data_IF_857275171622
#
_entry.id   IF_857275171622
#
_cell.length_a   1.000
_cell.length_b   1.000
_cell.length_c   1.000
_cell.angle_alpha   90.00
_cell.angle_beta   90.00
_cell.angle_gamma   90.00
#
_symmetry.space_group_name_H-M   'P 1'
#
loop_
_entity.id
_entity.type
_entity.pdbx_description
1 polymer ?
#
# COMPACT_ATOMS: atom_id res chain seq x y z
N UNK A 1 -19.17 -3.36 -13.39
CA UNK A 1 -19.20 -1.95 -12.88
C UNK A 1 -18.02 -1.25 -13.70
N UNK A 2 -18.05 -0.10 -14.04
CA UNK A 2 -17.18 0.54 -14.78
C UNK A 2 -15.59 1.27 -13.98
N UNK A 3 -14.37 0.99 -14.96
CA UNK A 3 -13.38 1.42 -14.13
C UNK A 3 -13.51 2.96 -13.59
N UNK A 4 -14.42 3.90 -14.19
CA UNK A 4 -14.52 5.30 -13.52
C UNK A 4 -15.24 5.05 -12.27
N UNK A 5 -15.91 4.20 -11.92
CA UNK A 5 -16.80 3.99 -10.49
C UNK A 5 -16.35 3.30 -9.57
N UNK A 6 -14.94 2.65 -9.86
CA UNK A 6 -13.95 1.98 -8.82
C UNK A 6 -12.94 2.77 -8.51
N UNK A 7 -12.27 3.38 -9.22
CA UNK A 7 -11.63 4.90 -8.92
C UNK A 7 -12.48 5.89 -8.36
N UNK A 8 -13.72 6.48 -8.68
CA UNK A 8 -14.47 7.16 -7.68
C UNK A 8 -14.36 7.02 -6.42
N UNK A 9 -14.92 5.29 -6.07
CA UNK A 9 -15.35 4.65 -4.83
C UNK A 9 -14.01 4.15 -3.76
N UNK A 10 -12.96 4.52 -4.61
CA UNK A 10 -11.41 4.18 -4.13
C UNK A 10 -11.29 5.08 -3.10
N UNK A 11 -10.75 4.59 -1.51
CA UNK A 11 -9.88 5.24 -0.71
C UNK A 11 -9.28 6.36 -0.98
N UNK A 12 -8.50 5.72 -1.48
CA UNK A 12 -7.50 7.21 -2.13
C UNK A 12 -7.75 8.31 -2.48
N UNK A 13 -8.72 7.74 -3.65
CA UNK A 13 -9.45 9.20 -4.08
C UNK A 13 -10.32 10.03 -3.46
N UNK A 14 -11.13 9.34 -2.10
CA UNK A 14 -11.85 9.70 -1.09
C UNK A 14 -11.67 11.56 -1.27
N UNK A 15 -12.84 12.20 -1.82
CA UNK A 15 -13.07 13.49 -1.52
C UNK A 15 -12.09 14.22 -2.42
N UNK A 16 -11.44 13.59 -3.91
CA UNK A 16 -10.99 14.36 -4.57
C UNK A 16 -12.01 14.66 -5.65
N UNK A 17 -11.73 16.65 -6.55
CA UNK A 17 -12.91 16.84 -7.63
C UNK A 17 -12.76 16.03 -8.42
N UNK A 18 -14.34 15.53 -9.05
CA UNK A 18 -14.65 14.26 -10.14
C UNK A 18 -13.70 14.56 -11.28
N UNK A 19 -13.19 15.82 -11.63
CA UNK A 19 -12.16 15.86 -12.69
C UNK A 19 -10.65 15.45 -12.36
N UNK A 20 -10.27 15.36 -11.33
CA UNK A 20 -8.71 15.02 -10.77
C UNK A 20 -9.26 13.64 -11.14
N UNK A 21 -10.49 13.38 -10.77
CA UNK A 21 -10.49 11.76 -10.65
C UNK A 21 -10.51 11.22 -11.94
N UNK A 22 -11.23 11.43 -13.20
CA UNK A 22 -11.22 11.66 -14.54
C UNK A 22 -9.71 11.51 -14.90
N UNK A 23 -8.94 12.68 -15.04
CA UNK A 23 -7.37 12.55 -14.96
C UNK A 23 -6.84 11.29 -14.51
N UNK A 24 -6.58 10.52 -13.74
CA UNK A 24 -5.95 9.44 -13.09
C UNK A 24 -6.65 8.53 -13.37
N UNK A 25 -8.11 8.27 -14.03
CA UNK A 25 -8.71 7.12 -14.88
C UNK A 25 -7.84 7.03 -16.18
N UNK A 26 -7.89 7.96 -16.58
CA UNK A 26 -7.28 7.86 -18.18
C UNK A 26 -5.51 7.59 -18.24
N UNK A 27 -5.34 7.64 -16.56
CA UNK A 27 -3.62 7.04 -16.73
C UNK A 27 -3.68 5.23 -15.99
N UNK A 28 -4.93 5.01 -15.82
CA UNK A 28 -4.80 3.54 -14.76
C UNK A 28 -5.67 2.65 -15.75
N UNK A 29 -4.86 1.70 -15.46
CA UNK A 29 -5.21 0.03 -16.17
C UNK A 29 -5.64 -1.37 -15.29
N UNK A 30 -6.63 -1.46 -15.31
CA UNK A 30 -6.94 -2.85 -14.59
C UNK A 30 -5.73 -3.91 -14.60
N UNK A 31 -5.32 -4.75 -13.79
CA UNK A 31 -4.70 -5.65 -13.43
C UNK A 31 -5.06 -6.75 -12.26
N UNK A 32 -5.66 -8.03 -12.97
CA UNK A 32 -5.45 -9.28 -12.39
C UNK A 32 -4.18 -9.93 -11.53
N UNK A 33 -4.14 -10.36 -10.68
CA UNK A 33 -3.09 -10.85 -9.77
C UNK A 33 -3.10 -12.07 -9.54
N UNK A 34 -2.87 -13.37 -9.28
CA UNK A 34 -3.17 -14.52 -8.98
C UNK A 34 -2.33 -14.54 -8.16
N UNK A 35 -2.41 -15.78 -6.53
CA UNK A 35 -1.83 -16.06 -5.43
C UNK A 35 -0.76 -15.80 -5.69
N UNK A 36 0.14 -15.36 -5.29
CA UNK A 36 1.51 -15.29 -4.91
C UNK A 36 2.31 -14.77 -6.23
N UNK A 37 1.46 -13.97 -7.11
CA UNK A 37 2.25 -12.85 -7.62
C UNK A 37 2.75 -12.26 -7.06
N UNK A 38 4.32 -11.72 -7.58
CA UNK A 38 5.20 -10.43 -7.13
C UNK A 38 5.15 -9.76 -7.51
N UNK A 39 4.63 -8.56 -7.28
CA UNK A 39 3.88 -7.33 -8.49
C UNK A 39 5.61 -6.43 -8.70
N UNK A 40 6.31 -6.67 -7.43
CA UNK A 40 7.81 -6.16 -7.39
C UNK A 40 8.80 -6.77 -6.56
N UNK A 41 9.96 -6.60 -6.02
CA UNK A 41 10.79 -6.91 -5.16
C UNK A 41 11.53 -5.43 -4.66
N UNK A 42 11.87 -5.75 -3.30
CA UNK A 42 12.52 -4.79 -2.72
C UNK A 42 13.97 -4.42 -3.67
N UNK A 43 14.44 -3.55 -3.64
CA UNK A 43 15.38 -3.01 -4.40
C UNK A 43 15.11 -2.78 -5.67
N UNK A 44 14.13 -3.30 -6.31
CA UNK A 44 13.84 -3.10 -7.85
C UNK A 44 13.45 -1.62 -8.03
N UNK A 45 13.29 -1.10 -9.40
CA UNK A 45 13.30 -0.19 -9.64
C UNK A 45 11.05 0.20 -9.80
N UNK A 46 11.00 1.20 -8.79
CA UNK A 46 9.30 1.30 -8.47
C UNK A 46 8.75 1.78 -9.89
N UNK A 47 8.32 1.06 -10.71
CA UNK A 47 7.46 2.05 -12.13
C UNK A 47 6.29 2.71 -12.23
N UNK A 48 5.71 1.91 -11.63
CA UNK A 48 4.29 1.80 -11.44
C UNK A 48 3.57 2.26 -9.75
N UNK A 49 2.26 2.64 -9.93
CA UNK A 49 1.91 3.13 -8.52
C UNK A 49 0.29 2.28 -8.36
N UNK A 50 0.28 1.77 -7.33
CA UNK A 50 -0.89 1.27 -7.49
C UNK A 50 -2.44 1.36 -6.69
N UNK A 51 -3.60 1.18 -6.59
CA UNK A 51 -4.11 1.16 -5.91
C UNK A 51 -4.87 -0.14 -5.99
N UNK A 52 -5.48 -0.98 -4.93
CA UNK A 52 -6.52 -2.40 -3.96
C UNK A 52 -7.61 -2.24 -4.54
N UNK A 53 -8.04 -3.05 -5.45
CA UNK A 53 -9.46 -3.00 -6.09
C UNK A 53 -10.22 -4.02 -4.96
N UNK A 54 -9.31 -5.22 -4.84
CA UNK A 54 -10.07 -6.15 -4.04
C UNK A 54 -8.87 -7.15 -4.01
N UNK A 55 -9.09 -7.73 -2.81
CA UNK A 55 -8.30 -8.82 -2.82
C UNK A 55 -7.64 -8.72 -1.47
N UNK A 56 -6.18 -9.04 -0.78
CA UNK A 56 -5.18 -8.72 -0.42
C UNK A 56 -4.33 -9.33 -0.63
N UNK A 57 -2.79 -8.23 -0.45
CA UNK A 57 -1.48 -8.14 -0.79
C UNK A 57 -0.75 -7.91 0.68
N UNK A 58 0.92 -8.29 0.14
CA UNK A 58 2.15 -8.65 1.57
C UNK A 58 2.48 -8.01 1.55
N UNK A 59 2.69 -6.81 1.91
CA UNK A 59 4.02 -5.92 2.09
C UNK A 59 5.04 -6.64 3.14
N UNK A 60 6.43 -7.13 1.98
CA UNK A 60 7.46 -7.70 2.66
C UNK A 60 8.10 -7.05 2.65
N UNK A 61 9.11 -7.11 4.06
CA UNK A 61 10.71 -7.09 4.09
C UNK A 61 11.34 -8.58 3.85
N UNK A 62 11.97 -8.41 2.48
CA UNK A 62 12.05 -9.95 1.64
C UNK A 62 13.88 -10.16 1.93
N UNK A 63 14.33 -11.18 2.54
CA UNK A 63 15.97 -11.47 2.12
C UNK A 63 16.05 -12.49 1.27
N UNK A 64 16.92 -13.48 0.85
CA UNK A 64 17.09 -14.44 0.39
C UNK A 64 16.40 -15.53 1.10
N UNK A 65 16.29 -15.05 2.51
CA UNK A 65 16.44 -16.45 3.68
C UNK A 65 14.97 -16.73 4.05
N UNK A 66 14.50 -15.20 4.13
CA UNK A 66 13.37 -14.96 5.09
C UNK A 66 12.12 -13.92 4.58
N UNK A 67 11.04 -14.13 4.23
CA UNK A 67 10.20 -12.65 4.32
C UNK A 67 8.98 -12.85 5.25
N UNK A 68 9.46 -11.59 6.03
CA UNK A 68 8.67 -11.09 7.14
C UNK A 68 7.40 -10.06 6.42
N UNK A 69 6.03 -10.34 6.76
CA UNK A 69 5.61 -9.90 6.70
C UNK A 69 5.18 -8.38 7.44
N UNK A 70 5.18 -7.14 6.83
CA UNK A 70 5.57 -5.52 7.37
C UNK A 70 3.76 -5.42 7.58
N UNK A 71 2.97 -5.32 6.05
CA UNK A 71 1.80 -5.19 6.53
C UNK A 71 0.87 -5.91 5.36
N UNK A 72 -0.20 -6.11 5.90
CA UNK A 72 -1.45 -6.73 4.83
C UNK A 72 -2.28 -5.44 4.16
N UNK A 73 -2.36 -5.47 3.09
CA UNK A 73 -2.94 -4.41 2.09
C UNK A 73 -4.17 -5.07 1.98
N UNK A 74 -5.81 -4.52 1.54
CA UNK A 74 -6.53 -5.08 1.46
C UNK A 74 -7.69 -3.78 0.16
N UNK A 75 -8.79 -4.27 -0.04
CA UNK A 75 -9.53 -2.81 -0.55
C UNK A 75 -9.21 -1.26 -0.03
N UNK A 76 -8.95 -0.37 -1.11
CA UNK A 76 -9.00 0.96 -0.60
C UNK A 76 -7.76 1.47 0.01
N UNK A 77 -6.53 0.23 -0.01
CA UNK A 77 -5.48 0.55 0.40
C UNK A 77 -4.34 1.24 -1.38
N UNK A 78 -3.26 1.56 -0.98
CA UNK A 78 -2.21 2.16 -1.71
C UNK A 78 -0.61 1.46 -1.99
N UNK A 79 -0.23 1.12 -2.97
CA UNK A 79 1.62 0.82 -2.55
C UNK A 79 2.43 1.53 -4.20
N UNK A 80 3.33 0.82 -4.08
CA UNK A 80 4.17 1.34 -5.30
C UNK A 80 4.57 3.12 -5.19
N UNK A 81 4.69 3.97 -4.14
CA UNK A 81 4.51 5.21 -3.83
C UNK A 81 6.38 5.65 -4.41
N UNK A 82 7.64 4.58 -4.33
CA UNK A 82 8.94 4.71 -4.98
C UNK A 82 8.31 5.09 -6.35
N UNK A 83 7.56 5.09 -7.20
CA UNK A 83 7.32 5.35 -8.33
C UNK A 83 7.23 6.56 -8.66
N UNK A 84 6.54 7.11 -7.65
CA UNK A 84 6.56 8.96 -8.20
C UNK A 84 7.53 9.56 -7.45
N UNK A 85 8.59 8.73 -6.69
CA UNK A 85 9.86 9.87 -6.29
C UNK A 85 11.25 9.29 -7.18
N UNK A 86 11.36 8.55 -8.28
CA UNK A 86 12.08 7.94 -8.29
C UNK A 86 12.87 7.16 -7.97
N UNK A 87 12.54 6.59 -6.94
CA UNK A 87 13.37 5.76 -6.31
C UNK A 87 13.09 4.25 -6.39
N UNK A 88 13.82 3.44 -5.89
CA UNK A 88 13.91 1.88 -6.02
C UNK A 88 12.46 1.68 -4.46
N UNK A 89 11.90 0.47 -5.04
CA UNK A 89 11.01 -0.34 -4.06
C UNK A 89 11.70 -0.28 -2.87
N UNK A 90 10.94 -0.28 -1.45
CA UNK A 90 11.40 -0.09 -0.62
C UNK A 90 11.56 -1.71 0.08
N UNK A 91 10.36 -2.18 -0.40
CA UNK A 91 9.64 -3.43 0.22
C UNK A 91 9.00 -4.28 -1.11
N UNK A 92 9.19 -5.42 -1.16
CA UNK A 92 7.90 -6.45 -2.00
C UNK A 92 7.18 -6.22 -1.58
N UNK A 93 6.23 -6.70 -2.36
CA UNK A 93 4.82 -6.62 -2.29
C UNK A 93 4.07 -7.85 -3.20
N UNK A 94 4.02 -8.79 -2.82
CA UNK A 94 3.10 -10.27 -2.96
C UNK A 94 1.39 -10.14 -3.03
N UNK A 95 1.06 -10.92 -3.83
CA UNK A 95 -0.77 -10.88 -3.75
C UNK A 95 -1.00 -12.27 -3.10
N UNK A 96 -1.86 -12.54 -1.72
CA UNK A 96 -1.71 -12.93 -1.16
C UNK A 96 -2.72 -14.16 -1.51
N UNK A 97 -4.03 -13.58 -2.64
CA UNK A 97 -5.29 -14.05 -2.67
C UNK A 97 -5.46 -13.20 -4.21
N UNK A 98 -6.22 -14.17 -5.37
CA UNK A 98 -6.99 -13.08 -6.53
C UNK A 98 -7.25 -11.86 -6.45
N UNK A 99 -6.52 -11.21 -6.59
CA UNK A 99 -6.92 -9.62 -6.07
C UNK A 99 -6.81 -8.65 -7.49
N UNK A 100 -7.65 -7.63 -7.63
CA UNK A 100 -7.68 -6.69 -9.09
C UNK A 100 -6.84 -5.59 -8.51
N UNK A 101 -6.24 -4.79 -8.85
CA UNK A 101 -5.36 -3.68 -8.70
C UNK A 101 -5.65 -2.31 -9.45
N UNK A 102 -5.13 -1.39 -9.72
CA UNK A 102 -5.39 -0.46 -10.78
C UNK A 102 -3.61 0.09 -10.44
N UNK A 103 -3.64 0.15 -11.67
CA UNK A 103 -1.91 -0.07 -11.74
C UNK A 103 -1.78 2.06 -12.50
N UNK A 104 -1.08 2.52 -12.41
CA UNK A 104 -0.66 3.73 -12.83
C UNK A 104 0.67 4.03 -12.77
N UNK A 105 1.43 4.17 -14.11
CA UNK A 105 2.65 4.29 -14.52
C UNK A 105 2.65 5.33 -13.79
N UNK A 106 4.09 5.47 -13.13
CA UNK A 106 4.70 6.69 -12.49
C UNK A 106 5.07 7.55 -12.73
N UNK A 107 5.55 7.90 -13.85
CA UNK A 107 6.24 8.76 -14.66
C UNK A 107 5.15 9.02 -15.30
N UNK A 108 4.29 8.60 -15.92
CA UNK A 108 2.75 9.94 -16.15
C UNK A 108 2.11 10.60 -15.43
N UNK A 109 1.85 9.59 -14.07
CA UNK A 109 0.99 10.48 -12.83
C UNK A 109 2.09 11.41 -12.65
N UNK A 110 3.34 11.50 -12.56
CA UNK A 110 4.48 12.76 -12.22
C UNK A 110 4.55 13.56 -12.97
N UNK A 111 4.42 13.55 -13.83
CA UNK A 111 4.08 14.36 -15.30
C UNK A 111 2.80 14.91 -15.70
N UNK A 112 1.57 14.71 -15.10
CA UNK A 112 0.40 14.82 -15.10
C UNK A 112 0.39 16.01 -13.77
N UNK A 113 1.16 15.59 -12.54
CA UNK A 113 1.13 16.49 -11.15
C UNK A 113 1.88 17.52 -11.57
N UNK A 114 2.85 17.36 -12.34
CA UNK A 114 3.86 18.84 -12.72
C UNK A 114 2.72 20.05 -13.87
N UNK A 115 1.51 19.14 -15.00
CA UNK A 115 0.81 19.82 -15.68
C UNK A 115 -0.05 20.59 -14.79
N UNK A 116 -0.96 19.92 -14.14
CA UNK A 116 -1.74 20.51 -13.10
C UNK A 116 -1.44 20.54 -11.53
N UNK A 117 -0.88 21.10 -11.05
CA UNK A 117 -0.67 21.61 -9.84
C UNK A 117 -1.83 20.83 -8.66
N UNK A 118 -2.89 21.14 -8.94
CA UNK A 118 -4.09 21.00 -7.90
C UNK A 118 -4.01 19.09 -8.10
N UNK A 119 -3.67 18.41 -8.99
CA UNK A 119 -3.43 17.11 -9.28
C UNK A 119 -2.31 16.70 -8.28
N UNK A 120 -1.49 17.76 -8.32
CA UNK A 120 -0.08 16.83 -7.65
C UNK A 120 -0.08 17.10 -6.36
N UNK A 121 -0.88 18.11 -5.61
CA UNK A 121 -1.55 18.21 -4.64
C UNK A 121 -2.03 17.48 -3.68
N UNK A 122 -2.94 17.11 -4.38
CA UNK A 122 -3.82 15.69 -3.80
C UNK A 122 -3.34 14.45 -3.68
N UNK A 123 -2.31 14.16 -5.00
CA UNK A 123 -1.56 13.04 -5.23
C UNK A 123 -0.59 13.22 -3.65
N UNK A 124 0.19 14.15 -3.84
CA UNK A 124 1.31 14.11 -3.23
C UNK A 124 0.78 13.99 -1.11
N UNK A 125 -0.45 14.59 -0.84
CA UNK A 125 -0.88 14.69 0.45
C UNK A 125 -1.12 13.18 0.78
N UNK A 126 -1.88 12.98 -0.36
CA UNK A 126 -2.48 10.90 0.09
C UNK A 126 -1.24 9.89 -0.06
N UNK A 127 0.10 10.65 -0.80
CA UNK A 127 1.37 9.55 -0.84
C UNK A 127 1.71 9.57 0.49
N UNK A 128 1.93 11.05 1.53
CA UNK A 128 2.37 11.06 2.32
C UNK A 128 1.45 10.04 3.27
N UNK A 129 0.03 10.03 3.71
CA UNK A 129 -0.36 9.03 3.93
C UNK A 129 0.10 7.62 4.34
N UNK A 130 0.10 7.65 2.61
CA UNK A 130 -0.06 5.96 2.61
C UNK A 130 1.51 6.05 3.62
N UNK A 131 2.88 6.58 2.96
CA UNK A 131 3.62 6.67 3.62
C UNK A 131 3.95 6.54 5.57
N UNK A 132 3.16 7.56 5.87
CA UNK A 132 3.18 7.38 7.24
C UNK A 132 2.54 6.38 7.91
N UNK A 133 1.55 5.89 7.22
CA UNK A 133 0.62 4.41 7.24
C UNK A 133 2.26 3.11 7.81
N UNK A 134 2.73 3.23 6.53
CA UNK A 134 4.30 2.27 6.62
C UNK A 134 4.76 2.36 7.27
N UNK A 135 5.46 3.59 7.49
CA UNK A 135 6.28 3.79 8.63
C UNK A 135 5.82 3.14 9.96
N UNK A 136 4.68 3.27 10.17
CA UNK A 136 4.09 2.94 11.53
C UNK A 136 4.07 1.49 11.67
N UNK A 137 3.68 0.55 10.68
CA UNK A 137 3.26 -0.62 10.43
C UNK A 137 4.73 -1.22 10.64
N UNK A 138 5.63 -0.76 10.10
CA UNK A 138 7.23 -1.33 10.30
C UNK A 138 7.52 -0.80 11.49
N UNK A 139 6.96 0.15 12.19
CA UNK A 139 7.36 0.82 13.59
C UNK A 139 7.13 -0.05 14.85
N UNK A 140 5.67 -0.67 14.34
CA UNK A 140 4.88 -1.82 15.03
C UNK A 140 5.73 -3.18 14.72
N UNK A 141 6.25 -3.64 13.64
CA UNK A 141 7.05 -5.03 13.63
C UNK A 141 8.26 -5.01 14.43
N UNK A 142 9.00 -3.66 14.08
CA UNK A 142 10.08 -3.78 14.86
C UNK A 142 9.94 -4.04 16.50
N UNK A 143 9.33 -3.44 16.79
CA UNK A 143 8.64 -3.35 18.50
C UNK A 143 8.41 -5.33 19.18
N UNK A 144 7.24 -5.83 17.81
CA UNK A 144 7.56 -7.20 17.93
C UNK A 144 8.37 -8.27 17.66
N UNK A 145 9.38 -7.69 17.39
CA UNK A 145 10.80 -8.28 17.04
C UNK A 145 11.52 -8.27 17.89
N UNK A 146 11.95 -6.82 18.45
CA UNK A 146 12.24 -6.68 19.98
C UNK A 146 11.87 -7.32 21.32
N UNK A 147 10.66 -7.72 21.30
CA UNK A 147 9.85 -8.17 22.88
C UNK A 147 9.24 -7.04 23.17
N UNK A 148 8.83 -6.19 22.34
CA UNK A 148 8.21 -5.08 24.03
C UNK A 148 6.90 -5.09 23.82
N UNK A 149 6.28 -5.70 22.49
CA UNK A 149 4.74 -5.94 22.16
C UNK A 149 4.10 -7.38 22.84
N UNK A 150 5.07 -8.49 23.42
CA UNK A 150 4.71 -9.35 23.87
C UNK A 150 4.74 -9.44 25.58
N UNK A 151 5.25 -8.50 25.98
CA UNK A 151 5.20 -8.35 27.50
C UNK A 151 4.18 -7.87 28.25
N UNK A 152 2.69 -7.24 26.93
CA UNK A 152 1.33 -7.06 28.04
C UNK A 152 0.29 -7.89 28.15
N UNK A 153 0.71 -9.20 27.64
CA UNK A 153 -0.56 -10.30 27.47
C UNK A 153 -0.24 -11.45 29.11
N UNK A 154 0.50 -11.08 29.27
CA UNK A 154 1.05 -12.28 30.61
C UNK A 154 0.95 -12.07 31.97
N UNK A 155 0.38 -10.53 32.49
CA UNK A 155 -0.32 -10.55 33.53
C UNK A 155 -1.43 -10.38 33.54
N UNK A 156 -1.78 -12.59 34.02
CA UNK A 156 -2.94 -12.97 34.35
C UNK A 156 -2.65 -13.23 35.75
N UNK A 157 -4.08 -12.61 36.73
CA UNK A 157 -4.00 -12.38 38.12
C UNK A 157 -3.61 -13.79 39.38
N UNK A 158 -3.19 -14.11 39.83
CA UNK A 158 -3.59 -15.33 40.90
C UNK A 158 -4.57 -15.82 41.21
N UNK A 159 -4.95 -16.81 40.70
CA UNK A 159 -6.39 -17.24 41.50
C UNK A 159 -6.15 -17.18 42.74
N UNK A 160 -7.45 -16.80 43.75
CA UNK A 160 -7.50 -16.99 44.83
C UNK A 160 -7.29 -18.31 45.52
N UNK A 161 -6.71 -18.16 46.70
CA UNK A 161 -7.01 -19.63 47.44
C UNK A 161 -7.40 -19.38 48.27
N UNK A 162 -8.74 -20.66 48.23
CA UNK A 162 -9.34 -20.64 49.23
C UNK A 162 -9.50 -21.35 50.23
N UNK A 163 -9.50 -20.45 51.39
CA UNK A 163 -9.69 -21.08 53.01
C UNK A 163 -11.05 -21.33 53.17
#
# INVERSE_FOLDING_TARGET
>A
MALSDILAGHSFTQGMPPGLIKKLFELAREVSLEPDTVVFRSGEESKDFYLVVSGSLSVELSTPVYAINIQTLAAGDAFGWSALLRDSAHFQVRARERSLVLCLDGQRLVEACRQDPRLGAEIYRRLAEVVATRLRATELRLLEFCGFLNHQSSRRPPKPTAR
#
